data_IF_035383413638
#
_entry.id   IF_035383413638
#
_cell.length_a   1.000
_cell.length_b   1.000
_cell.length_c   1.000
_cell.angle_alpha   90.00
_cell.angle_beta   90.00
_cell.angle_gamma   90.00
#
_symmetry.space_group_name_H-M   'P 1'
#
loop_
_entity.id
_entity.type
_entity.pdbx_description
1 polymer ?
#
# COMPACT_ATOMS: atom_id res chain seq x y z
N UNK A 1 -11.08 27.03 28.87
CA UNK A 1 -9.86 26.77 27.28
C UNK A 1 -10.26 25.07 27.36
N UNK A 2 -11.01 24.68 26.72
CA UNK A 2 -11.35 23.10 26.26
C UNK A 2 -10.47 23.34 25.22
N UNK A 3 -9.68 22.36 24.83
CA UNK A 3 -8.91 22.10 23.88
C UNK A 3 -9.12 20.47 23.65
N UNK A 4 -10.33 20.16 22.89
CA UNK A 4 -10.28 19.08 21.99
C UNK A 4 -9.80 18.49 21.27
N UNK A 5 -8.76 17.17 21.88
CA UNK A 5 -7.99 16.70 20.77
C UNK A 5 -8.59 15.63 20.52
N UNK A 6 -9.13 15.71 19.34
CA UNK A 6 -9.52 14.84 18.32
C UNK A 6 -8.73 13.95 17.98
N UNK A 7 -8.41 13.03 18.67
CA UNK A 7 -7.73 11.27 18.62
C UNK A 7 -8.20 10.91 17.13
N UNK A 8 -7.56 11.05 15.95
CA UNK A 8 -7.75 10.58 15.16
C UNK A 8 -7.12 9.30 14.75
N UNK A 9 -7.81 7.92 15.21
CA UNK A 9 -7.62 7.19 15.15
C UNK A 9 -7.90 6.80 13.64
N UNK A 10 -7.17 6.21 13.26
CA UNK A 10 -7.38 5.85 12.08
C UNK A 10 -7.81 4.99 11.60
N UNK A 11 -8.87 4.91 10.56
CA UNK A 11 -9.96 3.78 10.72
C UNK A 11 -9.33 2.45 9.74
N UNK A 12 -9.47 1.19 10.89
CA UNK A 12 -9.60 -0.11 10.51
C UNK A 12 -9.76 0.05 9.05
N UNK A 13 -8.78 -0.28 7.86
CA UNK A 13 -8.80 -0.91 6.47
C UNK A 13 -9.82 -2.49 6.84
N UNK A 14 -10.87 -1.97 5.46
CA UNK A 14 -11.52 -3.21 5.48
C UNK A 14 -13.14 -3.04 5.94
N UNK A 15 -13.27 -2.06 6.97
CA UNK A 15 -14.50 -1.94 7.60
C UNK A 15 -15.78 -1.20 6.46
N UNK A 16 -16.64 -1.43 7.30
CA UNK A 16 -17.83 -0.93 6.47
C UNK A 16 -17.90 0.27 6.71
N UNK A 17 -17.83 0.93 7.98
CA UNK A 17 -17.18 2.61 8.33
C UNK A 17 -16.27 3.11 7.29
N UNK A 18 -14.79 2.44 7.15
CA UNK A 18 -13.74 2.67 6.45
C UNK A 18 -14.31 3.14 4.40
N UNK A 19 -15.15 2.10 4.21
CA UNK A 19 -15.46 2.32 2.64
C UNK A 19 -16.57 3.40 2.69
N UNK A 20 -17.51 3.61 3.59
CA UNK A 20 -18.46 4.78 4.06
C UNK A 20 -17.53 6.02 3.91
N UNK A 21 -16.68 6.16 4.86
CA UNK A 21 -15.83 7.23 4.72
C UNK A 21 -14.93 7.51 3.19
N UNK A 22 -14.67 6.82 2.78
CA UNK A 22 -14.18 6.97 1.52
C UNK A 22 -15.25 7.36 0.39
N UNK A 23 -16.60 6.90 0.62
CA UNK A 23 -17.70 7.16 -0.40
C UNK A 23 -17.74 8.51 -0.01
N UNK A 24 -18.37 9.17 1.14
CA UNK A 24 -18.75 10.56 1.67
C UNK A 24 -17.52 11.75 1.31
N UNK A 25 -16.30 11.02 1.01
CA UNK A 25 -14.91 11.95 0.95
C UNK A 25 -15.29 12.21 -0.58
N UNK A 26 -15.25 10.90 -1.89
CA UNK A 26 -15.10 11.14 -3.03
C UNK A 26 -16.21 11.69 -3.66
N UNK A 27 -17.39 11.74 -2.88
CA UNK A 27 -19.01 12.26 -3.46
C UNK A 27 -18.72 14.29 -3.07
N UNK A 28 -17.91 14.68 -2.15
CA UNK A 28 -17.36 15.82 -1.66
C UNK A 28 -16.00 16.12 -2.45
N UNK A 29 -15.60 15.40 -3.17
CA UNK A 29 -14.29 16.21 -4.25
C UNK A 29 -14.35 16.22 -5.40
N UNK A 30 -15.76 15.07 -5.48
CA UNK A 30 -16.37 15.37 -7.15
C UNK A 30 -17.34 16.33 -6.91
N UNK A 31 -18.34 16.61 -5.95
CA UNK A 31 -18.96 17.59 -5.85
C UNK A 31 -18.34 19.27 -5.59
N UNK A 32 -17.51 19.73 -5.30
CA UNK A 32 -16.61 20.83 -5.16
C UNK A 32 -16.05 21.17 -6.57
N UNK A 33 -15.82 20.15 -7.28
CA UNK A 33 -15.85 19.78 -8.98
C UNK A 33 -17.24 19.97 -9.46
N UNK A 34 -18.35 19.70 -9.17
CA UNK A 34 -19.76 19.21 -9.63
C UNK A 34 -20.13 20.77 -9.82
N UNK A 35 -20.29 21.56 -9.23
CA UNK A 35 -20.70 22.85 -9.74
C UNK A 35 -19.69 23.32 -10.90
N UNK A 36 -18.53 22.86 -11.03
CA UNK A 36 -17.72 22.88 -12.41
C UNK A 36 -17.39 21.87 -13.00
N UNK A 37 -18.01 20.93 -12.90
CA UNK A 37 -17.95 20.11 -14.29
C UNK A 37 -18.81 20.67 -15.65
N UNK A 38 -17.78 22.12 -15.28
CA UNK A 38 -17.73 22.80 -17.15
C UNK A 38 -17.65 22.46 -18.03
N UNK A 39 -18.48 22.58 -18.96
CA UNK A 39 -18.56 21.86 -20.33
C UNK A 39 -17.30 22.10 -20.89
N UNK A 40 -16.30 22.39 -20.70
CA UNK A 40 -15.07 22.78 -21.02
C UNK A 40 -14.58 21.40 -20.79
N UNK A 41 -14.27 20.63 -19.67
CA UNK A 41 -13.33 19.54 -19.38
C UNK A 41 -13.32 18.53 -20.54
N UNK A 42 -12.63 18.37 -20.98
CA UNK A 42 -12.33 17.09 -21.78
C UNK A 42 -11.64 15.78 -21.59
N UNK A 43 -12.17 14.60 -21.64
CA UNK A 43 -12.24 13.01 -21.22
C UNK A 43 -11.16 12.88 -20.03
N UNK A 44 -9.83 13.20 -20.68
CA UNK A 44 -8.47 12.69 -19.89
C UNK A 44 -8.08 13.37 -19.04
N UNK A 45 -8.43 14.79 -18.92
CA UNK A 45 -9.11 16.17 -17.22
C UNK A 45 -10.07 15.17 -16.24
N UNK A 46 -11.04 14.81 -16.80
CA UNK A 46 -12.22 14.25 -16.11
C UNK A 46 -11.43 12.77 -15.72
N UNK A 47 -11.16 12.22 -16.21
CA UNK A 47 -10.44 11.11 -15.87
C UNK A 47 -9.30 11.06 -14.49
N UNK A 48 -8.31 12.43 -14.60
CA UNK A 48 -7.81 12.88 -14.28
C UNK A 48 -8.10 13.49 -12.36
N UNK A 49 -9.32 14.20 -12.86
CA UNK A 49 -9.80 14.82 -11.67
C UNK A 49 -10.43 13.50 -11.36
N UNK A 50 -11.21 12.68 -11.31
CA UNK A 50 -11.98 11.10 -10.56
C UNK A 50 -10.43 11.10 -10.02
N UNK A 51 -9.47 10.23 -10.73
CA UNK A 51 -7.98 9.98 -9.75
C UNK A 51 -7.81 10.61 -8.57
N UNK A 52 -7.64 11.96 -8.94
CA UNK A 52 -7.06 13.02 -7.76
C UNK A 52 -8.36 12.70 -6.72
N UNK A 53 -9.52 12.67 -6.70
CA UNK A 53 -10.71 12.68 -5.31
C UNK A 53 -10.77 11.54 -5.17
N UNK A 54 -10.15 10.40 -6.06
CA UNK A 54 -9.94 9.16 -4.77
C UNK A 54 -9.36 8.91 -4.11
N UNK A 55 -7.76 9.54 -4.67
CA UNK A 55 -6.64 9.40 -3.84
C UNK A 55 -6.77 10.79 -2.54
N UNK A 56 -7.30 11.15 -2.90
CA UNK A 56 -7.59 12.52 -1.91
C UNK A 56 -8.25 11.67 -1.22
N UNK A 57 -9.92 11.11 -1.00
CA UNK A 57 -10.69 10.42 -0.58
C UNK A 57 -9.79 9.15 0.57
N UNK A 58 -9.23 8.45 -0.43
CA UNK A 58 -8.44 7.19 0.37
C UNK A 58 -7.80 8.03 1.65
N UNK A 59 -7.08 8.88 0.93
CA UNK A 59 -5.58 9.32 2.48
C UNK A 59 -6.42 10.02 3.35
N UNK A 60 -7.90 11.04 3.08
CA UNK A 60 -8.71 11.62 4.20
C UNK A 60 -9.25 10.63 5.11
N UNK A 61 -9.69 9.31 4.14
CA UNK A 61 -10.37 8.18 4.61
C UNK A 61 -9.86 7.31 6.19
N UNK A 62 -8.39 7.32 5.74
CA UNK A 62 -6.95 6.83 6.47
C UNK A 62 -6.77 7.43 7.56
N UNK A 63 -6.63 8.45 7.27
CA UNK A 63 -5.87 9.48 8.13
C UNK A 63 -4.58 10.28 8.13
N UNK A 64 -4.21 10.56 8.77
CA UNK A 64 -2.35 11.25 8.52
C UNK A 64 -1.56 9.72 9.36
N UNK A 65 -2.48 9.10 9.49
CA UNK A 65 -1.49 7.95 10.26
C UNK A 65 -0.14 7.19 9.66
N UNK A 66 -0.93 6.49 8.41
CA UNK A 66 0.28 5.41 7.48
C UNK A 66 0.69 6.72 6.92
N UNK A 67 2.41 6.43 7.00
CA UNK A 67 3.37 7.94 5.30
C UNK A 67 2.81 7.40 4.48
N UNK A 68 2.38 6.62 3.87
CA UNK A 68 1.44 6.62 2.66
C UNK A 68 0.30 7.33 2.27
N UNK A 69 -0.72 7.26 3.80
CA UNK A 69 -1.82 8.42 3.25
C UNK A 69 -1.20 10.23 3.54
N UNK A 70 -0.16 10.34 4.05
CA UNK A 70 0.90 11.64 4.44
C UNK A 70 1.46 12.32 2.83
N UNK A 71 1.92 11.00 2.31
CA UNK A 71 2.51 11.20 0.92
C UNK A 71 1.47 11.24 -0.07
N UNK A 72 0.10 10.70 0.07
CA UNK A 72 -0.96 11.19 -0.91
C UNK A 72 -1.55 12.10 -0.69
N UNK A 73 -1.53 12.78 0.29
CA UNK A 73 -1.95 14.30 1.01
C UNK A 73 -1.19 14.91 0.36
N UNK A 74 -0.12 14.64 0.75
CA UNK A 74 1.27 15.93 -0.31
C UNK A 74 1.49 16.25 -1.38
N UNK A 75 1.65 14.68 -2.20
CA UNK A 75 1.17 15.00 -3.99
C UNK A 75 0.04 15.88 -4.51
N UNK A 76 -1.22 15.65 -3.47
CA UNK A 76 -2.19 16.41 -4.09
C UNK A 76 -2.24 17.68 -3.86
N UNK A 77 -1.59 18.11 -2.37
CA UNK A 77 -1.03 19.82 -2.19
C UNK A 77 -0.22 20.28 -3.34
N UNK A 78 0.35 19.51 -3.72
CA UNK A 78 1.65 19.84 -4.87
C UNK A 78 1.23 19.74 -6.05
N UNK A 79 0.37 19.48 -6.73
CA UNK A 79 -0.24 19.46 -8.16
C UNK A 79 -0.98 20.78 -8.48
N UNK A 80 -0.37 21.79 -8.19
CA UNK A 80 -0.12 23.19 -8.52
C UNK A 80 1.28 23.61 -8.58
N UNK A 81 2.28 23.54 -8.39
CA UNK A 81 3.79 22.86 -8.73
C UNK A 81 4.36 22.59 -9.16
N UNK A 82 5.40 22.47 -10.22
CA UNK A 82 6.24 21.45 -11.44
C UNK A 82 6.72 20.92 -10.88
N UNK A 83 6.33 19.17 -11.38
CA UNK A 83 7.64 18.17 -11.67
C UNK A 83 9.05 18.53 -11.81
N UNK A 84 9.84 17.65 -11.19
CA UNK A 84 11.46 17.94 -10.86
C UNK A 84 11.55 18.28 -9.39
N UNK A 85 11.95 17.37 -8.35
CA UNK A 85 12.95 17.51 -7.75
C UNK A 85 13.41 16.19 -6.90
N UNK A 86 13.85 15.39 -7.98
CA UNK A 86 14.73 13.66 -6.78
C UNK A 86 15.83 14.41 -5.94
N UNK A 87 15.61 13.74 -4.60
CA UNK A 87 16.53 13.78 -3.56
C UNK A 87 17.20 12.81 -3.62
N UNK A 88 18.42 12.33 -3.57
CA UNK A 88 19.10 10.76 -3.15
C UNK A 88 19.91 11.42 -1.93
N UNK A 89 19.34 10.74 -0.81
CA UNK A 89 19.87 10.90 0.48
C UNK A 89 20.67 9.37 0.47
N UNK A 90 22.36 10.11 0.78
CA UNK A 90 23.26 8.79 0.44
C UNK A 90 23.51 8.31 2.15
N UNK A 91 23.70 6.93 1.93
CA UNK A 91 24.38 6.00 3.30
C UNK A 91 24.90 5.06 2.98
N UNK A 92 26.18 4.73 3.68
CA UNK A 92 27.03 3.19 3.22
C UNK A 92 26.71 2.72 4.26
N UNK A 93 27.23 0.80 3.54
CA UNK A 93 27.01 -0.10 4.60
C UNK A 93 28.00 -0.09 5.51
N UNK A 94 26.97 -0.60 6.89
CA UNK A 94 27.92 -1.42 8.01
C UNK A 94 27.76 -2.77 7.67
N UNK A 95 29.18 -3.15 7.96
CA UNK A 95 29.62 -4.36 7.95
C UNK A 95 29.69 -4.89 9.23
N UNK A 96 29.66 -6.30 9.93
CA UNK A 96 29.60 -6.90 10.92
C UNK A 96 29.67 -7.80 11.09
N UNK A 97 30.80 -8.52 10.90
CA UNK A 97 31.62 -10.04 11.08
C UNK A 97 31.78 -9.98 12.46
N UNK A 98 30.99 -11.42 12.82
CA UNK A 98 31.56 -12.40 14.47
C UNK A 98 32.49 -13.66 13.69
N UNK A 99 33.53 -13.58 14.61
CA UNK A 99 34.32 -14.53 14.45
C UNK A 99 34.16 -15.70 15.63
N UNK A 100 34.55 -16.66 15.79
CA UNK A 100 35.24 -17.87 16.67
C UNK A 100 33.82 -18.59 17.46
N UNK A 101 34.07 -19.99 18.16
CA UNK A 101 35.18 -20.83 17.75
C UNK A 101 34.97 -22.48 17.74
N UNK A 102 36.21 -23.40 17.54
CA UNK A 102 36.25 -24.68 17.21
C UNK A 102 35.43 -25.54 18.43
N UNK A 103 34.56 -26.33 18.54
CA UNK A 103 34.70 -27.93 19.23
C UNK A 103 34.77 -28.88 18.83
N UNK A 104 35.56 -30.15 18.54
CA UNK A 104 35.69 -31.41 18.50
C UNK A 104 34.46 -32.06 18.99
N UNK A 105 33.87 -32.76 18.68
CA UNK A 105 33.27 -34.45 19.33
C UNK A 105 32.87 -34.96 18.50
N UNK A 106 33.85 -36.40 19.25
CA UNK A 106 33.54 -37.75 18.55
C UNK A 106 32.30 -38.12 18.08
N UNK A 107 32.95 -39.17 16.70
CA UNK A 107 31.75 -39.88 16.09
C UNK A 107 31.17 -41.19 16.12
N UNK A 108 30.08 -41.56 16.46
CA UNK A 108 29.83 -43.14 16.78
C UNK A 108 28.89 -43.59 15.55
N UNK A 109 29.45 -44.77 15.51
CA UNK A 109 28.75 -45.57 14.24
C UNK A 109 27.61 -45.88 14.73
N UNK A 110 26.42 -45.78 13.48
CA UNK A 110 25.36 -46.48 13.85
C UNK A 110 24.55 -46.60 12.81
N UNK A 111 24.59 -47.47 11.76
CA UNK A 111 22.96 -48.05 10.91
C UNK A 111 22.63 -47.27 9.90
N UNK A 112 22.50 -47.41 8.40
CA UNK A 112 21.89 -46.32 7.31
C UNK A 112 20.67 -47.04 7.44
N UNK A 113 19.66 -46.33 7.70
CA UNK A 113 18.21 -46.71 7.78
C UNK A 113 18.03 -45.90 5.82
N UNK A 114 17.43 -46.48 5.18
CA UNK A 114 17.20 -45.76 3.78
C UNK A 114 15.88 -44.54 3.65
N UNK A 115 16.89 -43.73 4.08
CA UNK A 115 15.85 -42.67 4.05
C UNK A 115 16.70 -41.99 2.72
N UNK A 116 15.21 -41.59 1.86
CA UNK A 116 15.87 -40.72 0.58
C UNK A 116 15.85 -39.57 1.23
N UNK A 117 17.49 -39.90 0.49
CA UNK A 117 18.46 -38.20 0.94
C UNK A 117 18.02 -37.46 0.72
N UNK A 118 17.42 -36.76 1.07
CA UNK A 118 17.31 -34.70 1.09
C UNK A 118 18.80 -34.55 0.92
N UNK A 119 19.48 -34.65 -0.59
CA UNK A 119 20.89 -34.44 -0.55
C UNK A 119 21.18 -33.33 0.77
N UNK A 120 22.55 -33.12 1.65
CA UNK A 120 22.52 -32.16 2.25
C UNK A 120 23.21 -31.45 0.83
N UNK A 121 22.39 -30.43 0.71
CA UNK A 121 23.14 -28.88 0.57
C UNK A 121 24.12 -28.22 1.27
N UNK A 122 25.26 -28.54 0.32
CA UNK A 122 26.24 -28.17 1.09
C UNK A 122 26.70 -26.54 1.75
N UNK A 123 27.42 -26.39 2.90
CA UNK A 123 26.92 -25.23 3.26
C UNK A 123 27.19 -23.94 2.23
N UNK A 124 28.34 -24.09 1.71
CA UNK A 124 28.31 -23.19 0.54
C UNK A 124 27.30 -23.11 -0.45
N UNK A 125 26.40 -24.08 -1.08
CA UNK A 125 25.21 -23.71 -1.58
C UNK A 125 24.48 -23.61 -0.56
N UNK A 126 23.79 -23.58 0.18
CA UNK A 126 23.22 -23.00 1.22
C UNK A 126 23.02 -21.03 1.68
N UNK A 127 24.70 -21.21 1.42
CA UNK A 127 24.92 -19.73 1.44
C UNK A 127 25.06 -19.13 0.29
N UNK A 128 25.22 -19.71 -1.19
CA UNK A 128 24.85 -18.94 -2.15
C UNK A 128 23.21 -18.51 -1.81
N UNK A 129 22.17 -19.88 -2.18
CA UNK A 129 21.10 -19.66 -1.89
C UNK A 129 20.74 -18.37 -1.07
N UNK A 130 21.03 -18.39 -0.01
CA UNK A 130 20.59 -16.97 0.44
C UNK A 130 20.93 -15.68 0.07
N UNK A 131 22.45 -15.58 -0.24
CA UNK A 131 22.65 -14.15 -1.16
C UNK A 131 21.56 -14.14 -2.31
N UNK A 132 21.13 -15.12 -3.22
CA UNK A 132 20.23 -15.10 -4.13
C UNK A 132 19.01 -14.49 -3.46
N UNK A 133 18.32 -15.19 -2.43
CA UNK A 133 17.22 -14.76 -1.84
C UNK A 133 17.47 -13.37 -1.53
N UNK A 134 18.44 -12.77 -0.61
CA UNK A 134 18.62 -11.16 -0.42
C UNK A 134 18.65 -10.56 -1.58
N UNK A 135 19.56 -11.10 -2.41
CA UNK A 135 19.20 -9.75 -3.60
C UNK A 135 17.86 -10.22 -4.32
N UNK A 136 16.94 -10.87 -4.44
CA UNK A 136 15.32 -10.61 -4.86
C UNK A 136 14.83 -10.35 -3.73
N UNK A 137 14.80 -10.23 -2.79
CA UNK A 137 14.45 -9.52 -1.80
C UNK A 137 14.26 -8.16 -1.93
N UNK A 138 15.90 -7.54 -2.00
CA UNK A 138 15.91 -6.02 -2.29
C UNK A 138 15.78 -5.67 -3.63
N UNK A 139 15.48 -6.45 -4.82
CA UNK A 139 14.64 -5.88 -5.98
C UNK A 139 13.58 -5.75 -5.92
N UNK A 140 12.94 -6.65 -5.34
CA UNK A 140 11.20 -6.39 -4.91
C UNK A 140 10.85 -5.63 -4.32
N UNK A 141 11.92 -5.14 -3.03
CA UNK A 141 11.56 -3.85 -2.09
C UNK A 141 11.85 -2.73 -3.04
N UNK A 142 12.69 -2.27 -3.79
CA UNK A 142 12.97 -1.35 -4.84
C UNK A 142 11.76 -0.98 -5.62
N UNK A 143 11.44 -2.28 -5.98
CA UNK A 143 10.03 -2.32 -6.61
C UNK A 143 8.70 -1.97 -5.74
N UNK A 144 8.71 -2.32 -4.78
CA UNK A 144 7.53 -1.63 -3.86
C UNK A 144 7.59 -0.17 -3.54
N UNK A 145 9.08 -0.22 -3.14
CA UNK A 145 9.09 1.48 -2.75
C UNK A 145 8.96 2.54 -3.84
N UNK A 146 9.04 2.66 -5.44
CA UNK A 146 8.26 2.84 -6.38
C UNK A 146 7.03 2.85 -6.41
N UNK A 147 5.98 2.18 -6.13
CA UNK A 147 4.66 2.06 -6.28
C UNK A 147 3.47 2.32 -4.69
N UNK A 148 4.30 2.19 -4.19
CA UNK A 148 3.51 2.06 -2.16
C UNK A 148 4.14 4.15 -2.39
N UNK A 149 3.41 4.73 -1.95
CA UNK A 149 3.49 6.44 -1.75
C UNK A 149 4.33 6.76 -0.97
N UNK A 150 5.22 7.74 -0.93
CA UNK A 150 6.28 7.85 0.38
C UNK A 150 7.15 6.70 0.18
N UNK A 151 7.28 5.61 -0.09
CA UNK A 151 8.11 4.04 -0.16
C UNK A 151 9.32 4.72 -0.15
N UNK A 152 10.19 5.64 -1.09
CA UNK A 152 11.68 5.41 -1.41
C UNK A 152 12.15 5.77 0.25
N UNK A 153 11.59 6.67 1.09
CA UNK A 153 12.70 6.49 2.37
C UNK A 153 12.09 5.84 3.51
N UNK A 154 11.34 4.43 3.03
CA UNK A 154 11.17 3.41 4.11
C UNK A 154 12.06 2.41 4.06
N UNK A 155 12.62 1.78 5.93
CA UNK A 155 12.98 0.99 5.79
C UNK A 155 11.98 -0.24 5.52
N UNK A 156 12.87 -1.11 5.69
CA UNK A 156 11.96 -2.71 4.88
C UNK A 156 10.61 -3.23 5.56
N UNK A 157 10.86 -3.05 7.00
CA UNK A 157 9.81 -3.51 7.98
C UNK A 157 8.69 -3.04 7.64
N UNK A 158 9.47 -1.25 7.68
CA UNK A 158 8.05 -0.17 8.14
C UNK A 158 7.18 -0.63 5.78
N UNK A 159 7.95 -0.83 5.07
CA UNK A 159 7.68 -0.74 4.00
C UNK A 159 6.67 -1.64 3.38
N UNK A 160 6.43 -3.28 4.22
CA UNK A 160 5.86 -4.08 4.37
C UNK A 160 4.58 -4.01 5.15
N UNK A 161 4.45 -2.96 6.13
CA UNK A 161 3.47 -2.53 6.93
C UNK A 161 2.49 -1.74 6.52
N UNK A 162 3.22 -0.89 5.31
CA UNK A 162 2.41 0.25 5.10
C UNK A 162 2.04 -0.43 3.62
N UNK A 163 2.76 -0.91 3.02
CA UNK A 163 2.65 -1.65 1.80
C UNK A 163 1.26 -2.40 1.77
N UNK A 164 1.03 -3.87 3.06
CA UNK A 164 -0.28 -4.45 3.50
C UNK A 164 -1.62 -3.18 3.47
N UNK A 165 -1.02 -2.20 4.72
CA UNK A 165 -2.37 -1.00 4.63
C UNK A 165 -2.90 -0.69 3.32
N UNK A 166 -2.20 -0.18 2.80
CA UNK A 166 -2.05 0.35 1.55
C UNK A 166 -2.96 -0.30 0.61
N UNK A 167 -2.51 -1.83 0.03
CA UNK A 167 -3.13 -2.90 -0.62
C UNK A 167 -4.58 -3.19 -0.12
N UNK A 168 -4.77 -2.98 1.14
CA UNK A 168 -6.12 -3.18 1.75
C UNK A 168 -7.35 -2.14 1.52
N UNK A 169 -6.36 -1.12 1.48
CA UNK A 169 -7.32 0.76 1.32
C UNK A 169 -7.35 0.63 0.10
N UNK A 170 -6.48 -0.10 -1.25
CA UNK A 170 -6.92 0.52 -2.31
C UNK A 170 -8.20 -0.35 -2.80
N UNK A 171 -7.85 -1.82 -2.11
CA UNK A 171 -9.61 -2.88 -2.44
C UNK A 171 -10.46 -2.21 -1.89
N UNK A 172 -10.76 -1.12 -0.60
CA UNK A 172 -11.48 -0.52 -0.21
C UNK A 172 -12.41 0.78 -0.95
N UNK A 173 -11.29 1.09 -1.62
CA UNK A 173 -11.51 2.02 -2.54
C UNK A 173 -11.97 1.49 -4.26
N UNK A 174 -11.50 0.11 -4.49
CA UNK A 174 -12.13 -0.10 -5.64
C UNK A 174 -13.96 -0.43 -5.21
N UNK A 175 -14.12 -1.37 -4.16
CA UNK A 175 -15.60 -1.56 -3.84
C UNK A 175 -16.33 -0.74 -3.94
N UNK A 176 -15.81 0.96 -3.13
CA UNK A 176 -16.70 1.72 -2.54
C UNK A 176 -17.04 2.52 -4.16
N UNK A 177 -16.26 2.48 -5.32
CA UNK A 177 -16.00 2.91 -6.60
C UNK A 177 -16.85 2.13 -7.43
N UNK A 178 -17.13 0.67 -6.79
CA UNK A 178 -17.83 -0.22 -7.92
C UNK A 178 -19.43 0.12 -7.64
N UNK A 179 -19.80 0.06 -6.09
CA UNK A 179 -20.88 0.34 -5.36
C UNK A 179 -21.71 1.81 -5.97
N UNK A 180 -20.56 3.02 -5.90
CA UNK A 180 -21.61 4.27 -6.63
C UNK A 180 -21.75 3.93 -8.46
N UNK A 181 -20.51 3.13 -9.67
CA UNK A 181 -21.43 2.54 -10.45
C UNK A 181 -22.49 1.79 -10.19
N UNK A 182 -22.58 1.25 -9.86
CA UNK A 182 -23.82 -0.14 -9.27
C UNK A 182 -25.28 0.86 -9.03
N UNK A 183 -25.20 1.58 -8.09
CA UNK A 183 -26.24 2.76 -7.75
C UNK A 183 -26.46 3.15 -8.91
N UNK A 184 -26.14 4.01 -9.39
CA UNK A 184 -25.71 5.30 -10.88
C UNK A 184 -26.45 4.36 -12.00
N UNK A 185 -26.06 2.91 -12.38
CA UNK A 185 -26.68 2.07 -13.41
C UNK A 185 -28.30 1.22 -12.96
N UNK A 186 -28.70 1.45 -11.84
CA UNK A 186 -29.41 0.92 -11.24
C UNK A 186 -30.87 1.61 -11.54
N UNK A 187 -31.82 0.58 -12.60
CA UNK A 187 -32.82 1.32 -13.13
C UNK A 187 -34.02 1.96 -12.06
N UNK A 188 -34.32 3.38 -12.95
CA UNK A 188 -35.13 4.11 -11.78
C UNK A 188 -36.23 3.48 -11.44
N UNK A 189 -36.94 2.48 -11.70
CA UNK A 189 -38.12 2.21 -11.67
C UNK A 189 -38.36 0.88 -10.39
N UNK A 190 -38.67 1.17 -9.27
CA UNK A 190 -39.44 0.67 -8.36
C UNK A 190 -40.87 0.54 -8.81
N UNK A 191 -41.49 -0.01 -9.72
CA UNK A 191 -42.59 -0.43 -9.79
C UNK A 191 -43.30 -1.13 -10.77
N UNK A 192 -44.40 -1.85 -10.51
CA UNK A 192 -44.63 -3.39 -10.93
C UNK A 192 -44.39 -4.65 -10.05
N UNK A 193 -44.40 -4.89 -8.44
CA UNK A 193 -44.72 -5.63 -8.04
C UNK A 193 -46.51 -5.74 -8.15
N UNK A 194 -46.85 -6.72 -9.61
CA UNK A 194 -48.14 -7.13 -9.51
C UNK A 194 -49.03 -7.14 -7.99
N UNK A 195 -50.62 -6.44 -8.03
CA UNK A 195 -51.22 -6.84 -7.62
C UNK A 195 -52.02 -7.55 -8.41
N UNK A 196 -52.34 -9.15 -8.44
CA UNK A 196 -53.46 -9.35 -8.69
C UNK A 196 -52.89 -11.27 -8.68
#
# INVERSE_FOLDING_TARGET
MSSAGGSSLGMQPGSKRFRHAILKNLLLGLGKGSAAASRGMGLHERRSAIRRAADAALATARGAAPRWSRSLAAELSQGGRDEHLIRPARSAPSSSECKSPMSKMVCSKRIPRRRLRARPKSRATAKAAGVLARVLARRRARALREIVPGGRGMDECTLLGETLDYAVSLKAQVEAMQLLLRTLQAPKNPSMLKNQ
#
